data_IF_654772834468
#
_entry.id   IF_654772834468
#
_cell.length_a   1.000
_cell.length_b   1.000
_cell.length_c   1.000
_cell.angle_alpha   90.00
_cell.angle_beta   90.00
_cell.angle_gamma   90.00
#
_symmetry.space_group_name_H-M   'P 1'
#
loop_
_entity.id
_entity.type
_entity.pdbx_description
1 polymer ?
#
# COMPACT_ATOMS: atom_id res chain seq x y z
N UNK A 1 22.61 -16.66 6.83
CA UNK A 1 21.61 -17.07 7.02
C UNK A 1 20.69 -18.08 5.96
N UNK A 2 20.31 -19.38 5.90
CA UNK A 2 19.36 -20.06 5.03
C UNK A 2 18.02 -19.46 5.29
N UNK A 3 17.40 -18.42 4.39
CA UNK A 3 16.32 -17.85 4.26
C UNK A 3 15.01 -18.80 3.30
N UNK A 4 13.77 -19.28 3.81
CA UNK A 4 13.16 -18.82 2.79
C UNK A 4 12.27 -17.39 2.91
N UNK A 5 11.87 -16.95 1.53
CA UNK A 5 11.09 -15.41 1.11
C UNK A 5 9.67 -15.99 0.78
N UNK A 6 8.83 -15.41 1.62
CA UNK A 6 7.30 -15.17 1.37
C UNK A 6 7.11 -13.80 0.70
N UNK A 7 6.96 -13.91 -0.56
CA UNK A 7 6.38 -12.34 -0.74
C UNK A 7 5.44 -12.48 -2.12
N UNK A 8 4.63 -11.20 -2.63
CA UNK A 8 4.24 -11.35 -4.24
C UNK A 8 3.88 -10.26 -4.80
N UNK A 9 3.42 -8.49 -4.03
CA UNK A 9 3.91 -7.29 -4.94
C UNK A 9 5.12 -6.83 -4.86
N UNK A 10 4.93 -5.91 -5.35
CA UNK A 10 6.05 -4.71 -5.66
C UNK A 10 7.07 -4.24 -4.57
N UNK A 11 5.93 -4.11 -3.59
CA UNK A 11 6.54 -3.94 -2.51
C UNK A 11 7.57 -4.85 -1.48
N UNK A 12 7.48 -5.77 -2.12
CA UNK A 12 8.56 -7.23 -1.47
C UNK A 12 9.98 -7.49 -2.01
N UNK A 13 9.73 -6.85 -3.43
CA UNK A 13 10.70 -6.59 -4.19
C UNK A 13 12.18 -6.10 -3.73
N UNK A 14 11.65 -5.45 -3.17
CA UNK A 14 13.74 -4.54 -2.71
C UNK A 14 14.08 -5.28 -1.15
N UNK A 15 13.03 -5.82 -0.87
CA UNK A 15 13.66 -6.86 0.51
C UNK A 15 14.17 -8.49 0.53
N UNK A 16 13.81 -8.96 -0.96
CA UNK A 16 14.45 -10.06 -1.48
C UNK A 16 15.35 -9.69 -2.01
N UNK A 17 15.74 -8.32 -2.94
CA UNK A 17 17.14 -7.91 -3.56
C UNK A 17 17.80 -7.98 -2.22
N UNK A 18 17.69 -7.21 -0.98
CA UNK A 18 18.42 -6.87 -0.26
C UNK A 18 19.04 -7.97 0.57
N UNK A 19 18.40 -9.61 0.28
CA UNK A 19 18.85 -10.14 1.33
C UNK A 19 19.43 -11.13 -0.23
N UNK A 20 19.65 -10.89 -1.11
CA UNK A 20 20.53 -11.23 -2.00
C UNK A 20 21.69 -10.78 -2.04
N UNK A 21 21.74 -9.59 -2.08
CA UNK A 21 22.78 -8.42 -2.05
C UNK A 21 23.12 -8.77 -1.04
N UNK A 22 23.12 -8.61 0.09
CA UNK A 22 23.13 -9.23 1.74
C UNK A 22 24.13 -10.85 1.86
N UNK A 23 24.07 -11.46 0.80
CA UNK A 23 24.74 -12.79 0.28
C UNK A 23 24.01 -14.21 1.28
N UNK A 24 22.82 -13.57 1.90
CA UNK A 24 21.99 -14.61 2.33
C UNK A 24 21.96 -15.95 1.44
N UNK A 25 21.39 -17.17 2.41
CA UNK A 25 20.96 -18.34 1.17
C UNK A 25 19.34 -18.38 0.98
N UNK A 26 19.01 -17.59 0.09
CA UNK A 26 17.62 -17.68 -0.40
C UNK A 26 17.10 -18.57 -0.52
N UNK A 27 17.25 -19.97 -0.30
CA UNK A 27 16.67 -21.55 -0.58
C UNK A 27 15.75 -21.69 -1.81
N UNK A 28 14.50 -20.53 -1.42
CA UNK A 28 13.33 -20.64 -1.93
C UNK A 28 12.81 -19.25 -1.52
N UNK A 29 11.66 -19.03 -2.67
CA UNK A 29 10.66 -18.32 -2.89
C UNK A 29 9.58 -18.84 -2.83
N UNK A 30 8.63 -17.94 -1.74
CA UNK A 30 7.04 -18.46 -1.95
C UNK A 30 6.14 -17.31 -2.44
N UNK A 31 5.62 -17.43 -3.30
CA UNK A 31 4.55 -16.06 -3.48
C UNK A 31 2.91 -16.96 -4.57
N UNK A 32 2.23 -15.66 -4.38
CA UNK A 32 1.01 -15.88 -5.30
C UNK A 32 1.11 -16.77 -6.10
N UNK A 33 0.28 -17.33 -7.08
CA UNK A 33 -0.64 -17.86 -8.01
C UNK A 33 0.08 -16.83 -9.42
N UNK A 34 0.12 -17.04 -10.34
CA UNK A 34 0.33 -15.77 -11.53
C UNK A 34 -1.28 -15.76 -11.68
N UNK A 35 -1.98 -14.06 -11.66
CA UNK A 35 -2.85 -13.85 -12.14
C UNK A 35 -3.30 -13.03 -13.75
N UNK A 36 -4.34 -12.99 -14.28
CA UNK A 36 -4.55 -12.60 -15.62
C UNK A 36 -4.74 -10.94 -14.79
N UNK A 37 -3.99 -10.28 -15.73
CA UNK A 37 -3.85 -8.69 -15.49
C UNK A 37 -4.37 -8.06 -17.18
N UNK A 38 -5.09 -6.61 -16.41
CA UNK A 38 -5.26 -5.80 -17.67
C UNK A 38 -5.98 -6.46 -18.45
N UNK A 39 -6.64 -5.75 -19.59
CA UNK A 39 -8.21 -5.75 -20.62
C UNK A 39 -7.87 -7.35 -21.40
N UNK A 40 -6.78 -7.29 -21.83
CA UNK A 40 -6.46 -8.77 -22.07
C UNK A 40 -6.34 -10.16 -21.28
N UNK A 41 -6.23 -10.22 -20.10
CA UNK A 41 -6.48 -11.22 -19.48
C UNK A 41 -5.10 -11.91 -19.56
N UNK A 42 -3.92 -11.24 -19.56
CA UNK A 42 -2.37 -12.42 -19.65
C UNK A 42 -2.49 -12.34 -18.50
N UNK A 43 -1.91 -13.49 -18.32
CA UNK A 43 -1.57 -14.73 -17.13
C UNK A 43 0.23 -13.92 -17.32
N UNK A 44 0.49 -12.93 -15.95
CA UNK A 44 1.34 -12.12 -15.43
C UNK A 44 1.74 -12.77 -13.89
N UNK A 45 2.57 -13.31 -14.12
CA UNK A 45 3.82 -13.41 -12.99
C UNK A 45 3.90 -12.65 -12.12
N UNK A 46 4.36 -12.71 -10.66
CA UNK A 46 3.96 -11.87 -9.38
C UNK A 46 5.26 -11.26 -9.58
N UNK A 47 5.68 -9.93 -9.16
CA UNK A 47 6.82 -9.06 -9.54
C UNK A 47 8.45 -10.30 -8.72
N UNK A 48 7.77 -10.54 -7.21
CA UNK A 48 8.98 -11.12 -6.94
C UNK A 48 8.80 -12.59 -7.33
N UNK A 49 8.34 -12.94 -8.15
CA UNK A 49 8.78 -14.34 -8.76
C UNK A 49 9.50 -14.01 -9.87
N UNK A 50 9.47 -12.63 -10.66
CA UNK A 50 10.26 -12.30 -11.89
C UNK A 50 11.90 -11.91 -11.41
N UNK A 51 11.63 -11.60 -9.91
CA UNK A 51 13.39 -11.53 -9.60
C UNK A 51 13.38 -12.96 -9.13
N UNK A 52 13.32 -13.41 -8.32
CA UNK A 52 13.78 -14.90 -8.20
C UNK A 52 14.37 -15.58 -9.07
N UNK A 53 13.49 -15.79 -10.41
CA UNK A 53 13.69 -16.39 -11.66
C UNK A 53 15.15 -15.62 -11.81
N UNK A 54 15.46 -14.66 -12.13
CA UNK A 54 16.20 -13.95 -12.69
C UNK A 54 18.07 -14.42 -11.91
N UNK A 55 17.58 -14.72 -10.65
CA UNK A 55 18.78 -15.20 -9.63
C UNK A 55 18.79 -16.57 -9.23
N UNK A 56 18.16 -17.44 -10.30
CA UNK A 56 18.23 -18.68 -10.32
C UNK A 56 17.25 -19.61 -8.98
N UNK A 57 16.59 -18.83 -8.24
CA UNK A 57 15.92 -19.15 -7.23
C UNK A 57 14.56 -19.90 -7.42
N UNK A 58 14.55 -21.61 -6.32
CA UNK A 58 13.21 -22.18 -6.71
C UNK A 58 12.41 -21.07 -6.21
N UNK A 59 11.07 -21.38 -6.91
CA UNK A 59 9.76 -20.45 -6.96
C UNK A 59 8.76 -22.27 -6.60
N UNK A 60 7.49 -21.51 -5.84
CA UNK A 60 6.46 -22.21 -5.10
C UNK A 60 5.73 -21.57 -5.28
N UNK A 61 4.49 -21.68 -5.68
CA UNK A 61 3.17 -21.20 -5.80
C UNK A 61 1.92 -22.00 -5.57
N UNK A 62 2.04 -22.22 -4.06
CA UNK A 62 0.63 -23.17 -3.56
C UNK A 62 -0.30 -22.39 -3.16
N UNK A 63 -1.56 -23.05 -3.34
CA UNK A 63 -2.64 -22.46 -2.73
C UNK A 63 -3.50 -22.47 -1.01
N UNK A 64 -2.36 -22.77 -0.87
CA UNK A 64 -2.55 -23.23 0.69
C UNK A 64 -1.55 -23.95 1.63
N UNK A 65 -1.04 -23.02 2.86
CA UNK A 65 0.36 -23.55 3.28
C UNK A 65 -0.48 -24.50 4.45
N UNK A 66 -1.96 -25.14 4.47
CA UNK A 66 -2.11 -25.71 5.19
C UNK A 66 -1.97 -27.30 5.32
N UNK A 67 -1.68 -27.99 3.97
CA UNK A 67 -1.40 -28.76 3.66
C UNK A 67 -0.03 -29.60 3.92
N UNK A 68 -0.04 -30.91 4.60
CA UNK A 68 1.08 -31.67 4.91
C UNK A 68 2.36 -31.73 4.17
N UNK A 69 2.27 -31.57 2.42
CA UNK A 69 2.78 -31.84 1.61
C UNK A 69 3.72 -30.75 1.13
N UNK A 70 2.85 -29.31 1.88
CA UNK A 70 3.76 -28.19 1.85
C UNK A 70 4.59 -27.78 2.90
N UNK A 71 4.09 -28.43 4.12
CA UNK A 71 4.52 -28.26 5.49
C UNK A 71 5.98 -28.78 5.08
N UNK A 72 5.67 -30.60 4.88
CA UNK A 72 6.95 -30.97 4.82
C UNK A 72 8.13 -30.83 4.12
N UNK A 73 7.52 -30.17 2.72
CA UNK A 73 8.50 -28.92 1.74
C UNK A 73 9.19 -27.85 2.27
N UNK A 74 8.50 -27.00 3.13
CA UNK A 74 9.33 -25.87 4.20
C UNK A 74 9.97 -26.65 4.94
N UNK A 75 10.10 -27.95 5.67
CA UNK A 75 10.81 -28.33 6.62
C UNK A 75 12.43 -29.13 6.05
N UNK A 76 11.73 -29.71 4.25
CA UNK A 76 12.88 -30.15 4.09
C UNK A 76 14.08 -28.87 3.53
N UNK A 77 13.21 -27.52 3.50
CA UNK A 77 14.36 -26.79 2.63
C UNK A 77 14.89 -26.16 4.04
N UNK A 78 14.82 -26.83 5.42
CA UNK A 78 15.27 -26.25 6.61
C UNK A 78 16.32 -24.75 7.01
N UNK A 79 14.69 -23.72 6.81
CA UNK A 79 15.29 -22.70 6.76
C UNK A 79 15.65 -22.19 8.40
N UNK A 80 16.54 -21.34 8.58
CA UNK A 80 16.81 -20.89 9.92
C UNK A 80 15.47 -19.81 10.07
N UNK A 81 15.24 -18.78 9.11
CA UNK A 81 13.97 -18.07 9.66
C UNK A 81 13.31 -17.89 7.75
N UNK A 82 11.86 -17.86 8.02
CA UNK A 82 11.00 -17.33 7.10
C UNK A 82 10.75 -15.89 7.33
N UNK A 83 11.10 -14.83 5.77
CA UNK A 83 10.75 -13.67 6.00
C UNK A 83 9.33 -13.67 5.32
N UNK A 84 8.86 -12.74 5.69
CA UNK A 84 7.48 -12.61 4.87
C UNK A 84 7.13 -11.37 4.58
N UNK A 85 6.75 -10.73 3.40
CA UNK A 85 6.49 -9.55 2.86
C UNK A 85 5.35 -9.31 1.87
N UNK A 86 3.86 -9.00 2.52
CA UNK A 86 2.84 -8.68 2.04
C UNK A 86 2.69 -10.41 0.71
N UNK A 87 2.49 -10.80 1.29
CA UNK A 87 2.62 -12.82 0.71
C UNK A 87 1.20 -12.77 0.47
N UNK A 88 0.21 -12.03 1.37
CA UNK A 88 -1.37 -12.31 1.20
C UNK A 88 -1.76 -13.97 1.29
N UNK A 89 -1.18 -14.46 2.20
CA UNK A 89 -1.70 -15.64 3.22
C UNK A 89 -1.57 -15.67 4.24
N UNK A 90 -2.66 -16.31 5.44
CA UNK A 90 -2.04 -16.49 6.53
C UNK A 90 -1.00 -17.99 6.47
N UNK A 91 -0.12 -17.77 7.65
CA UNK A 91 0.67 -18.83 7.85
C UNK A 91 -0.04 -19.32 8.95
N UNK A 92 0.21 -20.91 9.12
CA UNK A 92 -0.89 -21.61 10.27
C UNK A 92 0.37 -21.63 11.22
N UNK A 93 0.08 -22.54 12.19
CA UNK A 93 1.31 -22.48 12.94
C UNK A 93 2.34 -23.56 13.05
N UNK A 94 1.27 -24.46 12.46
CA UNK A 94 2.73 -25.43 11.94
C UNK A 94 4.06 -24.93 11.08
N UNK A 95 3.44 -23.75 10.27
CA UNK A 95 5.19 -23.12 9.28
C UNK A 95 5.21 -22.16 9.94
N UNK A 96 4.84 -21.46 11.05
CA UNK A 96 5.33 -20.76 12.22
C UNK A 96 6.76 -21.31 13.23
N UNK A 97 6.08 -22.63 13.49
CA UNK A 97 7.33 -23.18 13.55
C UNK A 97 8.11 -23.85 13.90
N UNK A 98 8.17 -23.76 12.12
CA UNK A 98 9.36 -24.54 11.31
C UNK A 98 10.90 -24.03 11.85
N UNK A 99 11.11 -22.60 11.42
CA UNK A 99 12.33 -22.29 11.40
C UNK A 99 12.65 -21.79 13.02
N UNK A 100 13.78 -22.08 13.14
CA UNK A 100 14.67 -21.40 14.91
C UNK A 100 14.77 -20.26 15.11
N UNK A 101 14.48 -19.48 14.06
CA UNK A 101 14.52 -17.78 14.32
C UNK A 101 12.85 -17.30 14.31
N UNK A 102 12.03 -18.43 13.75
CA UNK A 102 10.58 -18.14 13.10
C UNK A 102 10.12 -17.53 12.23
N UNK A 103 8.96 -16.88 12.02
CA UNK A 103 9.05 -15.96 10.93
C UNK A 103 8.88 -14.50 11.42
N UNK A 104 9.34 -13.80 10.61
CA UNK A 104 9.62 -12.45 10.29
C UNK A 104 9.17 -11.78 9.50
N UNK A 105 8.20 -10.27 9.95
CA UNK A 105 7.29 -10.01 8.89
C UNK A 105 8.13 -8.50 8.31
N UNK A 106 7.85 -8.26 7.54
CA UNK A 106 7.84 -6.38 6.95
C UNK A 106 6.89 -6.17 7.00
N UNK A 107 6.08 -4.84 7.92
CA UNK A 107 4.59 -4.66 7.79
C UNK A 107 5.28 -3.11 7.52
N UNK A 108 4.04 -2.40 6.79
CA UNK A 108 4.48 -1.35 5.80
C UNK A 108 3.23 -0.40 7.24
N UNK A 109 3.47 -0.25 8.45
CA UNK A 109 3.03 0.53 9.44
C UNK A 109 3.88 1.05 10.47
N UNK A 110 3.76 2.10 11.44
CA UNK A 110 4.02 2.03 12.72
C UNK A 110 2.95 1.15 13.49
N UNK A 111 3.35 -0.31 13.72
CA UNK A 111 2.57 -1.01 14.87
C UNK A 111 2.33 -0.57 16.20
N UNK A 112 1.38 -0.83 17.15
CA UNK A 112 0.18 -1.41 16.45
C UNK A 112 -1.03 -0.65 15.96
N UNK A 113 -0.44 0.10 15.20
CA UNK A 113 -1.43 1.23 14.02
C UNK A 113 -1.41 0.44 13.05
N UNK A 114 -2.53 0.58 12.31
CA UNK A 114 -3.06 -0.02 10.77
C UNK A 114 -2.47 -1.59 10.68
N UNK A 115 -2.68 -2.66 11.32
CA UNK A 115 -2.77 -3.80 11.21
C UNK A 115 -3.38 -4.25 10.08
N UNK A 116 -3.11 -5.05 8.82
CA UNK A 116 -4.18 -5.55 8.28
C UNK A 116 -3.81 -5.13 6.34
N UNK A 117 -4.55 -5.28 5.87
CA UNK A 117 -4.01 -5.18 4.11
C UNK A 117 -3.93 -4.07 3.50
N UNK A 118 -3.85 -2.74 4.00
CA UNK A 118 -3.78 -1.92 3.08
C UNK A 118 -3.03 -0.36 3.86
N UNK A 119 -2.05 -0.95 4.91
CA UNK A 119 -1.69 -0.17 6.04
C UNK A 119 -0.86 1.48 5.45
N UNK A 120 -0.05 1.61 4.43
CA UNK A 120 0.07 2.67 4.02
C UNK A 120 -0.70 4.13 3.37
N UNK A 121 -1.71 2.85 2.83
CA UNK A 121 -3.00 4.08 2.17
C UNK A 121 -3.56 4.75 2.99
N UNK A 122 -3.88 3.83 4.32
CA UNK A 122 -4.84 4.25 5.03
C UNK A 122 -4.20 4.95 6.09
N UNK A 123 -3.13 5.23 6.20
CA UNK A 123 -2.14 6.34 6.94
C UNK A 123 -1.96 7.50 6.48
N UNK A 124 -2.04 7.33 4.46
CA UNK A 124 -2.59 8.85 3.87
C UNK A 124 -3.96 9.33 4.10
N UNK A 125 -5.05 8.51 4.19
CA UNK A 125 -6.34 8.87 3.84
C UNK A 125 -6.97 9.00 5.28
N UNK A 126 -6.17 9.11 6.45
CA UNK A 126 -6.58 9.26 7.47
C UNK A 126 -5.61 10.52 7.78
N UNK A 127 -5.10 10.97 7.14
CA UNK A 127 -4.18 12.06 7.29
C UNK A 127 -2.58 12.24 8.46
N UNK A 128 -2.02 10.90 8.31
CA UNK A 128 -1.46 10.60 9.17
C UNK A 128 0.25 11.64 9.07
N UNK A 129 0.12 12.00 10.05
CA UNK A 129 1.93 13.19 10.39
C UNK A 129 3.07 12.06 9.82
N UNK A 130 3.10 10.86 10.61
CA UNK A 130 4.24 9.76 10.57
C UNK A 130 3.36 8.73 10.31
N UNK A 131 4.17 8.06 9.30
CA UNK A 131 4.21 6.61 8.42
C UNK A 131 5.69 5.68 8.82
N UNK A 132 5.61 4.66 8.09
CA UNK A 132 6.77 4.08 8.41
C UNK A 132 6.66 2.27 8.35
N UNK A 133 7.70 1.69 8.52
CA UNK A 133 7.83 0.25 8.96
C UNK A 133 8.72 -0.45 9.74
N UNK A 134 7.31 -1.39 10.59
CA UNK A 134 7.86 -2.54 11.51
C UNK A 134 8.25 -3.75 11.04
N UNK A 135 9.39 -4.65 11.40
CA UNK A 135 9.43 -5.60 11.56
C UNK A 135 9.23 -6.06 12.49
N UNK A 136 8.12 -7.22 12.60
CA UNK A 136 7.60 -8.50 13.50
C UNK A 136 7.72 -9.41 13.66
N UNK A 137 8.16 -10.09 14.98
CA UNK A 137 7.98 -11.96 15.19
C UNK A 137 6.82 -12.24 14.41
N UNK A 138 6.14 -13.10 13.69
CA UNK A 138 4.75 -13.26 13.32
C UNK A 138 4.17 -14.37 14.71
N UNK A 139 3.06 -13.99 14.83
CA UNK A 139 1.84 -14.87 15.68
C UNK A 139 0.59 -15.45 14.74
N UNK A 140 -0.11 -16.30 15.73
CA UNK A 140 -1.35 -16.89 14.61
C UNK A 140 -2.14 -15.52 14.29
N UNK A 141 -2.51 -14.31 14.97
CA UNK A 141 -3.10 -13.34 14.73
C UNK A 141 -2.70 -12.38 13.39
N UNK A 142 -3.57 -12.00 12.68
CA UNK A 142 -3.12 -10.52 12.04
C UNK A 142 -2.62 -9.51 12.24
N UNK A 143 -1.32 -9.67 12.17
CA UNK A 143 -0.24 -8.92 12.61
C UNK A 143 -0.08 -8.38 14.05
N UNK A 144 -0.31 -8.95 14.88
CA UNK A 144 -0.48 -8.67 15.96
C UNK A 144 0.83 -9.20 17.28
N UNK A 145 1.99 -10.09 15.56
CA UNK A 145 3.25 -10.34 17.06
C UNK A 145 4.25 -9.38 17.18
N UNK A 146 5.26 -9.92 18.20
CA UNK A 146 5.59 -9.00 18.88
C UNK A 146 6.80 -7.59 17.66
N UNK A 147 6.75 -6.63 17.94
CA UNK A 147 7.71 -5.61 16.86
C UNK A 147 8.99 -5.96 17.80
N UNK A 148 9.81 -6.24 16.58
CA UNK A 148 11.56 -5.73 16.55
C UNK A 148 11.84 -4.82 16.23
N UNK A 149 12.11 -4.09 15.09
CA UNK A 149 12.23 -2.65 14.59
C UNK A 149 11.13 -2.08 14.11
N UNK A 150 11.74 -0.68 14.16
CA UNK A 150 10.96 -0.19 13.43
C UNK A 150 11.00 1.88 12.90
N UNK A 151 10.99 1.78 11.55
CA UNK A 151 11.44 2.80 11.14
C UNK A 151 10.63 3.83 10.96
N UNK A 152 10.40 5.24 11.19
CA UNK A 152 9.20 5.82 11.25
C UNK A 152 10.20 7.45 10.55
N UNK A 153 9.02 7.81 9.82
CA UNK A 153 9.43 9.18 8.63
C UNK A 153 7.55 9.64 8.35
N UNK A 154 8.00 11.39 7.86
CA UNK A 154 7.19 11.90 8.07
C UNK A 154 6.22 11.49 6.55
N UNK A 155 5.13 11.80 6.27
CA UNK A 155 4.05 12.05 5.18
C UNK A 155 3.96 12.90 4.56
N UNK A 156 4.72 13.21 3.27
CA UNK A 156 5.11 14.76 2.62
C UNK A 156 3.61 15.12 2.75
N UNK A 157 3.39 16.22 2.38
CA UNK A 157 2.28 17.36 2.67
C UNK A 157 1.65 17.14 1.20
N UNK A 158 2.28 16.87 -0.19
CA UNK A 158 1.28 15.98 -1.65
C UNK A 158 1.73 14.65 -1.83
N UNK A 159 2.28 13.76 -0.67
CA UNK A 159 2.64 12.73 -1.14
C UNK A 159 1.75 12.24 -0.99
N UNK A 160 1.78 10.87 -2.23
CA UNK A 160 0.25 9.86 -2.79
C UNK A 160 1.10 8.77 -1.65
N UNK A 161 -0.13 7.92 -1.50
CA UNK A 161 -0.11 6.48 -1.14
C UNK A 161 0.84 5.71 -2.10
N UNK A 162 1.03 5.63 -3.66
CA UNK A 162 2.11 5.40 -3.97
C UNK A 162 3.27 5.69 -4.12
N UNK A 163 3.74 7.05 -3.79
CA UNK A 163 4.93 7.37 -3.35
C UNK A 163 5.45 7.33 -2.28
N UNK A 164 4.95 7.35 -0.61
CA UNK A 164 4.88 6.49 -0.01
C UNK A 164 5.18 5.60 0.21
N UNK A 165 4.24 4.29 -0.74
CA UNK A 165 4.57 2.54 -0.74
C UNK A 165 6.12 2.46 -1.38
N UNK A 166 6.63 3.43 -2.60
CA UNK A 166 7.90 2.80 -3.24
C UNK A 166 8.93 2.91 -2.02
N UNK A 167 8.21 4.32 -1.40
CA UNK A 167 9.84 4.40 -0.20
C UNK A 167 9.95 4.08 0.76
N UNK A 168 8.84 3.48 1.15
CA UNK A 168 8.35 2.21 2.38
C UNK A 168 9.16 1.01 1.80
N UNK A 169 8.85 0.71 1.15
CA UNK A 169 9.38 -0.63 0.39
C UNK A 169 10.83 -0.55 0.83
N UNK A 170 11.60 0.25 -0.13
CA UNK A 170 13.22 0.79 0.16
C UNK A 170 13.51 1.32 1.46
N UNK A 171 12.81 1.26 2.71
CA UNK A 171 12.99 1.47 3.78
C UNK A 171 12.60 0.48 4.28
N UNK A 172 12.31 -0.31 4.71
CA UNK A 172 11.54 -1.77 4.84
C UNK A 172 12.10 -2.63 4.08
N UNK A 173 13.04 -2.51 3.29
CA UNK A 173 14.02 -3.72 3.10
C UNK A 173 15.44 -3.55 4.08
N UNK A 174 15.70 -2.31 3.60
CA UNK A 174 16.83 -1.64 4.80
C UNK A 174 16.56 -1.96 6.14
N UNK A 175 15.81 -1.91 6.75
CA UNK A 175 14.89 -2.26 8.47
C UNK A 175 15.52 -4.08 8.25
N UNK A 176 14.66 -4.76 7.43
CA UNK A 176 15.02 -5.96 7.33
C UNK A 176 16.75 -6.21 7.57
N UNK A 177 17.25 -5.79 6.64
CA UNK A 177 18.78 -6.13 6.96
C UNK A 177 19.55 -5.55 8.41
N UNK A 178 18.64 -4.78 8.83
CA UNK A 178 19.62 -4.47 10.06
C UNK A 178 18.87 -5.71 11.15
N UNK A 179 17.36 -5.70 10.92
CA UNK A 179 16.63 -6.96 11.85
C UNK A 179 17.63 -7.71 11.97
N UNK A 180 18.15 -8.55 10.44
CA UNK A 180 18.79 -9.68 10.63
C UNK A 180 20.00 -9.65 11.34
N UNK A 181 20.59 -8.65 11.02
CA UNK A 181 21.96 -8.36 11.85
C UNK A 181 21.72 -8.94 13.13
N UNK A 182 20.84 -7.92 13.96
CA UNK A 182 20.72 -7.65 15.05
C UNK A 182 19.62 -8.68 16.02
N UNK A 183 19.22 -9.67 15.39
CA UNK A 183 18.47 -10.32 15.48
C UNK A 183 18.42 -11.39 16.93
N UNK A 184 19.75 -11.55 17.35
CA UNK A 184 20.02 -12.31 18.74
C UNK A 184 20.25 -11.04 19.76
N UNK A 185 20.09 -10.20 19.53
CA UNK A 185 20.39 -8.75 20.45
C UNK A 185 18.75 -8.15 20.66
N UNK A 186 18.13 -7.97 19.60
CA UNK A 186 16.84 -7.64 19.63
C UNK A 186 15.84 -8.15 21.29
N UNK A 187 15.19 -7.04 21.80
CA UNK A 187 14.12 -7.80 22.44
C UNK A 187 13.00 -7.50 21.71
N UNK A 188 11.76 -8.70 22.13
CA UNK A 188 10.79 -8.06 21.10
C UNK A 188 9.81 -7.61 21.57
N UNK A 189 9.12 -6.93 21.49
CA UNK A 189 8.47 -5.51 22.18
C UNK A 189 7.16 -6.25 21.94
N UNK A 190 6.20 -6.46 22.98
CA UNK A 190 4.60 -6.75 22.77
C UNK A 190 3.70 -5.54 22.03
N UNK A 191 2.74 -5.58 20.99
CA UNK A 191 2.33 -4.27 21.22
C UNK A 191 0.74 -4.24 22.20
N UNK A 192 0.73 -3.27 22.16
CA UNK A 192 -0.66 -2.54 22.73
C UNK A 192 -2.03 -2.96 21.93
N UNK A 193 -2.65 -3.72 22.40
CA UNK A 193 -3.95 -3.45 21.34
C UNK A 193 -4.88 -2.78 21.65
N UNK A 194 -4.83 -1.89 22.73
CA UNK A 194 -5.55 -0.80 22.87
C UNK A 194 -5.45 0.53 21.72
N UNK A 195 -4.43 0.60 21.35
CA UNK A 195 -3.75 1.40 20.28
C UNK A 195 -3.77 0.91 19.04
N UNK A 196 -4.37 -0.31 19.06
CA UNK A 196 -4.29 -1.05 17.18
C UNK A 196 -5.86 0.01 16.28
N UNK A 197 -5.54 -0.15 15.10
CA UNK A 197 -6.31 -0.21 14.33
C UNK A 197 -6.36 -0.52 13.00
N UNK A 198 -7.34 -1.24 12.60
CA UNK A 198 -7.73 -2.09 10.94
C UNK A 198 -7.14 -1.14 9.86
N UNK A 199 -6.55 -1.39 9.11
CA UNK A 199 -6.92 -1.10 7.50
C UNK A 199 -7.07 -2.13 6.52
N UNK A 200 -8.52 -1.86 6.57
CA UNK A 200 -9.19 -2.84 5.54
C UNK A 200 -8.47 -2.55 3.99
N UNK A 201 -9.03 -3.94 3.14
CA UNK A 201 -8.46 -3.85 1.80
C UNK A 201 -9.28 -3.02 1.00
N UNK A 202 -8.68 -1.86 -0.05
CA UNK A 202 -9.30 -0.91 -0.31
C UNK A 202 -10.07 -1.51 -1.21
N UNK A 203 -11.51 -0.74 -1.72
CA UNK A 203 -12.12 -1.20 -2.65
C UNK A 203 -12.85 0.28 -3.91
N UNK A 204 -13.52 -0.10 -5.07
CA UNK A 204 -13.70 0.39 -6.10
C UNK A 204 -15.07 1.58 -5.03
N UNK A 205 -15.72 1.30 -4.33
CA UNK A 205 -16.62 2.08 -3.57
C UNK A 205 -15.99 3.49 -2.67
N UNK A 206 -14.94 2.69 -2.09
CA UNK A 206 -14.13 4.07 -1.10
C UNK A 206 -13.54 5.28 -2.60
N UNK A 207 -13.56 5.24 -3.79
CA UNK A 207 -13.20 6.06 -4.78
C UNK A 207 -14.29 7.54 -4.63
N UNK A 208 -15.54 7.39 -4.30
CA UNK A 208 -16.57 8.33 -4.20
C UNK A 208 -15.93 9.47 -3.60
N UNK A 209 -15.73 10.87 -3.84
CA UNK A 209 -15.58 11.79 -3.03
C UNK A 209 -16.77 12.16 -2.50
N UNK A 210 -17.08 12.14 -0.99
CA UNK A 210 -17.80 12.67 -0.34
C UNK A 210 -17.81 14.14 0.08
N UNK A 211 -18.54 15.29 -0.83
CA UNK A 211 -18.08 16.73 -0.97
C UNK A 211 -18.52 17.29 0.41
N UNK A 212 -19.20 16.36 1.68
CA UNK A 212 -19.60 17.08 2.55
C UNK A 212 -18.36 16.96 3.42
N UNK A 213 -17.78 16.39 3.59
CA UNK A 213 -16.09 16.70 3.69
C UNK A 213 -15.73 17.85 4.05
N UNK A 214 -14.51 17.96 4.84
CA UNK A 214 -13.41 18.87 4.38
C UNK A 214 -12.88 18.76 3.61
N UNK A 215 -12.21 19.76 3.02
CA UNK A 215 -11.33 19.82 2.19
C UNK A 215 -9.54 18.93 2.51
N UNK A 216 -9.00 18.81 3.63
CA UNK A 216 -8.14 18.24 4.55
C UNK A 216 -8.98 16.61 4.12
N UNK A 217 -9.65 16.22 4.71
CA UNK A 217 -10.11 14.78 4.32
C UNK A 217 -10.22 14.33 2.97
N UNK A 218 -11.13 15.05 2.10
CA UNK A 218 -11.31 14.90 0.60
C UNK A 218 -9.67 14.84 0.15
N UNK A 219 -8.55 16.12 -0.05
CA UNK A 219 -7.67 16.10 -0.49
C UNK A 219 -6.70 14.43 0.53
N UNK A 220 -6.68 13.86 1.46
CA UNK A 220 -5.91 12.95 2.28
C UNK A 220 -6.76 11.52 1.40
N UNK A 221 -8.30 11.69 1.04
CA UNK A 221 -8.78 10.63 0.40
C UNK A 221 -8.20 10.40 -1.21
N UNK A 222 -7.99 11.68 -1.55
CA UNK A 222 -7.08 11.39 -3.01
C UNK A 222 -5.92 11.42 -2.99
N UNK A 223 -5.47 11.59 -2.07
CA UNK A 223 -3.71 11.13 -2.49
C UNK A 223 -3.49 9.52 -2.02
N UNK A 224 -4.53 9.48 -0.84
CA UNK A 224 -4.36 7.60 -0.26
C UNK A 224 -4.68 7.06 -1.51
N UNK A 225 -5.82 7.57 -2.17
CA UNK A 225 -6.55 6.61 -2.95
C UNK A 225 -5.75 6.37 -4.57
N UNK A 226 -4.54 7.49 -4.89
CA UNK A 226 -3.60 7.10 -5.94
C UNK A 226 -2.62 6.13 -5.46
N UNK A 227 -1.80 5.53 -6.23
CA UNK A 227 -2.12 4.93 -8.14
C UNK A 227 -3.80 4.65 -7.97
N UNK A 228 -4.47 3.91 -6.87
CA UNK A 228 -5.68 2.69 -7.39
C UNK A 228 -6.50 3.23 -6.07
N UNK A 229 -7.57 2.94 -6.10
CA UNK A 229 -8.76 3.08 -7.37
C UNK A 229 -8.61 4.20 -7.84
N UNK A 230 -8.16 5.43 -7.55
CA UNK A 230 -7.92 6.71 -7.71
C UNK A 230 -9.76 7.20 -7.49
N UNK A 231 -9.90 8.36 -6.46
CA UNK A 231 -11.06 9.47 -6.40
C UNK A 231 -11.58 9.70 -7.53
N UNK A 232 -13.14 9.81 -7.42
CA UNK A 232 -13.60 10.10 -8.32
C UNK A 232 -15.14 10.94 -8.17
N UNK A 233 -15.59 11.63 -8.69
CA UNK A 233 -17.01 12.33 -8.71
C UNK A 233 -17.56 12.23 -9.68
N UNK A 234 -19.14 12.77 -10.29
CA UNK A 234 -19.52 12.90 -11.45
C UNK A 234 -19.92 14.44 -11.77
N UNK A 235 -19.48 14.72 -13.11
CA UNK A 235 -19.77 15.98 -14.08
C UNK A 235 -20.91 15.75 -14.85
N UNK A 236 -21.79 16.43 -14.55
CA UNK A 236 -23.14 15.81 -15.49
C UNK A 236 -23.32 14.76 -15.55
N UNK A 237 -23.46 14.02 -14.89
CA UNK A 237 -23.59 12.62 -14.67
C UNK A 237 -22.47 11.55 -15.29
N UNK A 238 -21.73 12.15 -15.85
CA UNK A 238 -20.36 11.30 -16.43
C UNK A 238 -18.67 11.28 -15.19
N UNK A 239 -18.59 9.95 -14.92
CA UNK A 239 -17.42 10.06 -14.28
C UNK A 239 -16.10 10.71 -14.35
N UNK A 240 -16.00 11.55 -13.20
CA UNK A 240 -14.59 12.23 -13.50
C UNK A 240 -13.44 12.03 -12.13
N UNK A 241 -12.03 11.42 -12.64
CA UNK A 241 -11.45 10.93 -11.58
C UNK A 241 -11.02 12.29 -11.63
N UNK A 242 -9.88 12.24 -9.99
CA UNK A 242 -9.61 13.21 -9.54
C UNK A 242 -7.91 12.47 -9.21
N UNK A 243 -6.91 12.88 -9.61
CA UNK A 243 -5.76 12.27 -9.27
C UNK A 243 -4.69 13.97 -8.08
N UNK A 244 -4.81 14.51 -8.29
CA UNK A 244 -4.63 15.48 -7.98
C UNK A 244 -5.25 16.84 -7.10
N UNK A 245 -5.51 17.20 -5.62
CA UNK A 245 -5.85 18.52 -5.43
C UNK A 245 -4.90 19.57 -4.37
N UNK A 246 -5.28 20.81 -4.38
CA UNK A 246 -4.68 21.50 -3.42
C UNK A 246 -5.71 22.74 -2.83
N UNK A 247 -5.11 22.96 -1.39
CA UNK A 247 -5.83 23.58 -0.76
C UNK A 247 -6.40 25.09 -1.54
N UNK A 248 -7.50 25.30 -2.05
CA UNK A 248 -8.08 26.41 -2.16
C UNK A 248 -9.29 27.73 -1.17
N UNK A 249 -8.58 29.18 -1.14
CA UNK A 249 -9.88 29.55 -0.69
C UNK A 249 -11.32 29.30 -1.64
N UNK A 250 -12.23 29.63 -0.50
CA UNK A 250 -13.79 29.15 -1.34
C UNK A 250 -14.87 29.10 -0.42
N UNK A 251 -16.05 29.21 -0.30
CA UNK A 251 -17.04 28.93 0.52
C UNK A 251 -17.84 28.29 -0.25
N UNK A 252 -18.66 27.63 0.05
CA UNK A 252 -19.71 27.59 -1.03
C UNK A 252 -21.04 25.96 -0.31
N UNK A 253 -22.27 25.53 -1.18
CA UNK A 253 -22.58 24.59 -0.41
C UNK A 253 -21.66 23.45 -1.40
N UNK A 254 -21.46 22.10 -0.39
CA UNK A 254 -20.42 21.05 -0.73
C UNK A 254 -20.50 20.55 -2.51
N UNK A 255 -19.31 20.05 -3.15
CA UNK A 255 -19.66 20.24 -4.20
C UNK A 255 -19.79 20.85 -5.33
N UNK A 256 -20.03 21.98 -4.96
CA UNK A 256 -20.07 23.38 -6.13
C UNK A 256 -18.92 23.93 -6.58
N UNK A 257 -19.18 24.05 -7.66
CA UNK A 257 -17.70 24.75 -9.06
C UNK A 257 -18.09 26.32 -7.99
N UNK A 258 -17.08 26.74 -7.66
CA UNK A 258 -16.92 28.27 -7.02
C UNK A 258 -15.79 28.92 -7.89
N UNK A 259 -15.28 28.02 -9.08
CA UNK A 259 -14.54 28.33 -10.02
C UNK A 259 -14.31 27.42 -11.17
N UNK A 260 -14.50 28.25 -12.41
CA UNK A 260 -14.10 27.46 -13.63
C UNK A 260 -13.65 27.82 -14.95
N UNK A 261 -11.67 28.48 -14.93
CA UNK A 261 -11.56 29.13 -15.43
C UNK A 261 -10.20 28.30 -15.87
N UNK A 262 -9.73 28.37 -17.04
CA UNK A 262 -8.41 28.03 -17.68
C UNK A 262 -6.86 28.26 -17.46
N UNK A 263 -7.18 29.36 -16.86
CA UNK A 263 -5.63 30.14 -16.11
C UNK A 263 -5.85 29.92 -14.64
N UNK A 264 -6.81 29.85 -13.93
CA UNK A 264 -7.10 29.97 -12.79
C UNK A 264 -7.08 28.85 -11.88
N UNK A 265 -8.13 27.98 -12.75
CA UNK A 265 -7.84 26.02 -12.40
C UNK A 265 -9.74 26.03 -12.22
N UNK A 266 -9.88 24.59 -11.79
CA UNK A 266 -11.11 24.42 -11.28
C UNK A 266 -11.09 24.56 -9.99
N UNK A 267 -11.65 24.97 -9.29
CA UNK A 267 -12.36 25.28 -7.40
C UNK A 267 -13.59 24.76 -7.29
N UNK A 268 -13.73 23.38 -6.30
CA UNK A 268 -14.74 23.00 -5.88
C UNK A 268 -14.77 23.41 -4.28
N UNK A 269 -16.60 23.00 -3.71
CA UNK A 269 -16.80 23.45 -2.24
C UNK A 269 -16.63 22.51 -1.57
N UNK A 270 -16.08 22.78 -0.45
CA UNK A 270 -15.84 21.55 0.55
C UNK A 270 -16.95 21.88 1.52
N UNK A 271 -17.36 20.39 2.36
CA UNK A 271 -18.47 20.70 3.74
C UNK A 271 -17.15 21.52 4.95
N UNK A 272 -15.94 21.75 4.72
CA UNK A 272 -15.28 22.86 5.29
C UNK A 272 -14.22 23.01 4.19
N UNK A 273 -13.88 24.41 3.79
CA UNK A 273 -12.48 25.09 3.10
C UNK A 273 -13.53 24.77 1.05
N UNK A 274 -12.23 24.76 0.20
CA UNK A 274 -12.60 24.49 -0.84
C UNK A 274 -11.22 23.96 -1.21
N UNK A 275 -11.11 23.10 -2.46
CA UNK A 275 -10.16 22.05 -3.21
C UNK A 275 -10.31 22.86 -4.61
N UNK A 276 -8.98 23.05 -5.54
CA UNK A 276 -8.59 23.05 -6.32
C UNK A 276 -8.06 22.05 -6.79
N UNK A 277 -9.46 21.90 -7.91
CA UNK A 277 -8.38 20.42 -8.57
C UNK A 277 -7.60 20.39 -9.54
N UNK A 278 -6.33 19.81 -9.60
CA UNK A 278 -5.30 19.94 -10.11
C UNK A 278 -4.80 19.11 -11.31
N UNK A 279 -5.56 17.79 -11.50
CA UNK A 279 -5.25 16.45 -12.41
C UNK A 279 -6.41 15.94 -12.24
N UNK A 280 -6.92 16.01 -13.40
CA UNK A 280 -8.36 14.92 -13.69
C UNK A 280 -7.91 14.40 -14.91
N UNK A 281 -9.40 13.44 -14.92
CA UNK A 281 -9.81 12.28 -16.16
C UNK A 281 -11.04 12.45 -15.92
N UNK A 282 -12.01 12.78 -17.22
CA UNK A 282 -13.33 12.22 -17.54
C UNK A 282 -13.25 10.63 -18.29
N UNK A 283 -13.99 10.12 -17.73
CA UNK A 283 -14.45 8.63 -18.70
C UNK A 283 -14.05 8.71 -20.23
N UNK A 284 -13.76 7.86 -20.51
CA UNK A 284 -13.01 7.76 -21.60
C UNK A 284 -11.68 8.43 -22.44
N UNK A 285 -11.26 9.50 -21.38
CA UNK A 285 -10.48 10.86 -22.02
C UNK A 285 -8.90 10.26 -21.52
N UNK A 286 -8.20 11.38 -21.55
CA UNK A 286 -7.01 11.13 -21.09
C UNK A 286 -6.77 12.29 -19.97
N UNK A 287 -5.67 11.29 -18.68
CA UNK A 287 -5.27 12.31 -17.92
C UNK A 287 -4.67 13.52 -17.77
N UNK A 288 -5.00 14.98 -17.81
CA UNK A 288 -4.47 16.24 -17.55
C UNK A 288 -4.73 16.86 -16.34
N UNK A 289 -4.29 18.03 -16.88
CA UNK A 289 -4.26 18.85 -15.89
C UNK A 289 -5.70 19.80 -16.02
N UNK A 290 -6.42 20.38 -15.04
CA UNK A 290 -7.41 20.75 -14.97
C UNK A 290 -7.56 22.14 -15.64
N UNK A 291 -6.98 22.96 -15.79
CA UNK A 291 -6.23 24.26 -16.86
C UNK A 291 -6.57 23.92 -18.39
N UNK A 292 -6.07 22.79 -18.32
CA UNK A 292 -6.05 22.02 -20.46
C UNK A 292 -7.09 21.59 -20.49
N UNK A 293 -8.18 20.85 -19.54
CA UNK A 293 -9.37 20.39 -19.53
C UNK A 293 -10.27 21.41 -19.56
N UNK A 294 -10.06 22.68 -19.21
CA UNK A 294 -10.92 23.58 -18.70
C UNK A 294 -11.20 24.84 -20.55
N UNK A 295 -9.76 23.90 -21.32
CA UNK A 295 -9.57 24.71 -23.07
C UNK A 295 -10.84 24.11 -23.80
N UNK A 296 -11.03 22.85 -23.66
CA UNK A 296 -11.73 22.36 -24.11
C UNK A 296 -13.42 22.29 -23.75
N UNK A 297 -13.99 22.35 -22.46
CA UNK A 297 -14.62 21.97 -21.26
C UNK A 297 -15.57 22.94 -20.81
N UNK A 298 -16.53 23.54 -20.91
CA UNK A 298 -17.04 24.81 -20.40
C UNK A 298 -17.94 24.30 -18.85
N UNK A 299 -17.51 24.47 -18.44
CA UNK A 299 -17.91 24.46 -16.97
C UNK A 299 -18.68 25.60 -15.98
N UNK A 300 -20.23 25.60 -16.26
CA UNK A 300 -20.33 26.99 -15.34
C UNK A 300 -20.40 26.89 -13.51
N UNK A 301 -19.98 27.48 -13.53
CA UNK A 301 -19.83 28.26 -11.78
C UNK A 301 -21.07 27.86 -11.26
N UNK A 302 -21.11 27.58 -10.24
CA UNK A 302 -22.19 26.95 -9.52
C UNK A 302 -22.89 25.26 -10.18
N UNK A 303 -22.24 24.84 -11.03
CA UNK A 303 -22.36 23.32 -11.72
C UNK A 303 -22.07 22.37 -10.30
N UNK A 304 -22.68 21.29 -9.90
CA UNK A 304 -22.82 20.33 -8.52
C UNK A 304 -21.82 19.35 -9.00
N UNK A 305 -20.91 19.19 -8.61
CA UNK A 305 -20.18 17.61 -8.60
C UNK A 305 -21.20 16.49 -7.65
N UNK A 306 -21.20 15.22 -8.04
CA UNK A 306 -21.65 14.73 -6.93
C UNK A 306 -21.18 13.27 -6.89
#
# INVERSE_FOLDING_TARGET
MRIVFMGTPDFAVPSLQALIDAGHDVCAVYTQPDKPQGRKQILTAPPVKTLALEHDIPVFQPNTLKNEDEQARLRELAPEVIIVVAYGKLLPKAVLDIPPHGCINVHGSLLPRWRGAAPIQWAVIAGDEMAGVTTMQMAEGLDTGDMLLTYETKVGEKETAGELFDRLAQSGAELLTQTLVKLDEIEPRPQDDAQSCYAHMLDKQMAVIDWSKSAHEIDCLIRGLNPWPIALTALSGERLKVFAAEKANGRGEPGTVLEADPKKGLTVACGEGALGLTEIQLVGGKRMKATDFLRGHVIEVGTKLN
#
